data_IF_397520657538
#
_entry.id   IF_397520657538
#
_cell.length_a   1.000
_cell.length_b   1.000
_cell.length_c   1.000
_cell.angle_alpha   90.00
_cell.angle_beta   90.00
_cell.angle_gamma   90.00
#
_symmetry.space_group_name_H-M   'P 1'
#
loop_
_entity.id
_entity.type
_entity.pdbx_description
1 polymer ?
#
# COMPACT_ATOMS: atom_id res chain seq x y z
N UNK A 1 -26.56 -10.60 39.50
CA UNK A 1 -25.78 -10.86 39.12
C UNK A 1 -25.66 -10.93 37.82
N UNK A 2 -25.35 -10.25 36.40
CA UNK A 2 -25.87 -11.18 35.00
C UNK A 2 -24.69 -10.55 34.24
N UNK A 3 -23.70 -11.82 34.22
CA UNK A 3 -22.72 -11.52 33.66
C UNK A 3 -22.85 -12.56 32.14
N UNK A 4 -23.24 -12.41 31.43
CA UNK A 4 -23.17 -13.54 29.81
C UNK A 4 -22.45 -13.20 28.85
N UNK A 5 -21.24 -13.99 28.58
CA UNK A 5 -20.05 -13.53 27.61
C UNK A 5 -19.76 -14.45 27.08
N UNK A 6 -20.73 -15.08 26.65
CA UNK A 6 -20.01 -16.31 25.60
C UNK A 6 -19.44 -15.96 24.65
N UNK A 7 -17.81 -15.63 24.77
CA UNK A 7 -17.43 -15.60 23.18
C UNK A 7 -17.43 -16.75 22.39
N UNK A 8 -17.64 -16.18 20.97
CA UNK A 8 -17.94 -17.23 19.68
C UNK A 8 -17.14 -17.91 19.75
N UNK A 9 -17.02 -18.87 19.95
CA UNK A 9 -15.93 -20.37 19.36
C UNK A 9 -16.07 -20.54 18.03
N UNK A 10 -15.36 -21.13 17.30
CA UNK A 10 -15.12 -21.88 16.37
C UNK A 10 -16.13 -23.10 16.18
N UNK A 11 -17.01 -23.75 15.31
CA UNK A 11 -17.55 -24.56 15.53
C UNK A 11 -16.95 -26.09 15.26
N UNK A 12 -15.48 -25.49 14.75
CA UNK A 12 -15.18 -27.03 13.57
C UNK A 12 -13.86 -27.39 14.34
N UNK A 13 -13.40 -26.05 15.28
CA UNK A 13 -11.97 -26.74 16.08
C UNK A 13 -12.18 -26.37 17.59
N UNK A 14 -13.33 -25.84 17.88
CA UNK A 14 -13.14 -25.21 18.96
C UNK A 14 -12.32 -24.02 19.91
N UNK A 15 -11.49 -23.35 18.59
CA UNK A 15 -10.94 -22.58 19.39
C UNK A 15 -11.30 -21.41 19.35
N UNK A 16 -10.86 -20.26 20.73
CA UNK A 16 -11.75 -18.91 20.67
C UNK A 16 -11.58 -18.18 19.58
N UNK A 17 -12.46 -17.59 18.69
CA UNK A 17 -12.55 -16.79 17.53
C UNK A 17 -11.80 -15.37 17.96
N UNK A 18 -10.58 -14.83 17.55
CA UNK A 18 -10.00 -14.07 17.93
C UNK A 18 -11.18 -12.79 17.10
N UNK A 19 -11.45 -12.25 18.09
CA UNK A 19 -12.27 -10.85 18.07
C UNK A 19 -11.13 -9.88 17.10
N UNK A 20 -11.42 -9.55 16.09
CA UNK A 20 -10.68 -8.94 15.02
C UNK A 20 -10.80 -7.63 15.38
N UNK A 21 -9.07 -7.72 16.04
CA UNK A 21 -8.41 -7.06 16.75
C UNK A 21 -7.21 -5.88 15.83
N UNK A 22 -8.72 -5.00 15.68
CA UNK A 22 -7.88 -3.74 15.24
C UNK A 22 -6.44 -3.19 15.97
N UNK A 23 -6.45 -3.79 16.82
CA UNK A 23 -4.72 -3.85 17.72
C UNK A 23 -3.84 -4.06 16.76
N UNK A 24 -4.05 -5.22 16.23
CA UNK A 24 -2.78 -5.61 14.91
C UNK A 24 -2.11 -4.46 13.91
N UNK A 25 -2.90 -4.07 13.39
CA UNK A 25 -2.76 -2.77 12.22
C UNK A 25 -2.36 -2.02 13.07
N UNK A 26 -2.04 -1.12 14.49
CA UNK A 26 -1.77 -0.49 15.14
C UNK A 26 -0.43 -0.94 15.38
N UNK A 27 0.07 -2.02 15.82
CA UNK A 27 1.25 -2.79 16.42
C UNK A 27 1.98 -2.95 15.18
N UNK A 28 1.45 -2.58 13.82
CA UNK A 28 2.53 -3.00 12.46
C UNK A 28 3.27 -1.39 12.36
N UNK A 29 1.83 -0.69 12.80
CA UNK A 29 2.01 0.84 12.32
C UNK A 29 3.72 1.23 13.86
N UNK A 30 3.71 0.49 15.01
CA UNK A 30 4.31 0.79 16.04
C UNK A 30 5.89 0.51 15.37
N UNK A 31 6.33 -0.81 14.92
CA UNK A 31 7.10 -1.35 14.46
C UNK A 31 8.07 -0.29 13.03
N UNK A 32 7.04 0.12 12.04
CA UNK A 32 7.96 0.69 11.07
C UNK A 32 8.09 2.11 11.53
N UNK A 33 9.11 2.76 10.91
CA UNK A 33 9.57 4.04 10.86
C UNK A 33 8.84 5.30 10.24
N UNK A 34 8.32 5.99 10.71
CA UNK A 34 7.31 6.93 10.17
C UNK A 34 7.22 7.67 8.39
N UNK A 35 8.65 6.84 7.66
CA UNK A 35 8.19 6.70 6.47
C UNK A 35 7.69 5.95 5.55
N UNK A 36 8.36 5.15 6.15
CA UNK A 36 7.40 3.52 5.94
C UNK A 36 6.09 3.49 6.11
N UNK A 37 5.42 4.05 7.24
CA UNK A 37 3.48 4.34 7.45
C UNK A 37 3.53 5.12 6.29
N UNK A 38 4.29 6.29 6.17
CA UNK A 38 3.61 7.13 4.95
C UNK A 38 3.78 6.76 3.57
N UNK A 39 4.72 5.75 3.30
CA UNK A 39 4.90 5.01 1.85
C UNK A 39 3.59 4.03 1.70
N UNK A 40 2.93 3.58 2.79
CA UNK A 40 1.93 2.53 3.35
C UNK A 40 0.47 3.22 2.86
N UNK A 41 0.63 4.43 3.91
CA UNK A 41 -0.93 5.34 3.14
C UNK A 41 -0.71 5.39 1.72
N UNK A 42 0.61 6.08 1.55
CA UNK A 42 1.06 6.10 0.06
C UNK A 42 0.58 5.08 -1.31
N UNK A 43 0.53 4.23 -0.90
CA UNK A 43 -0.10 2.88 -1.89
C UNK A 43 -1.32 2.21 -0.78
N UNK A 44 -2.23 2.95 -0.64
CA UNK A 44 -3.59 2.49 -0.05
C UNK A 44 -4.22 2.20 -0.84
N UNK A 45 -4.81 1.35 -1.01
CA UNK A 45 -5.58 0.33 -1.43
C UNK A 45 -6.62 0.79 -2.45
N UNK A 46 -7.28 1.87 -2.13
CA UNK A 46 -8.63 3.17 -2.54
C UNK A 46 -7.58 4.09 -3.17
N UNK A 47 -6.55 4.38 -2.83
CA UNK A 47 -5.84 5.73 -3.96
C UNK A 47 -4.78 5.06 -5.24
N UNK A 48 -4.67 3.93 -4.72
CA UNK A 48 -3.39 3.04 -4.98
C UNK A 48 -3.65 2.77 -6.47
N UNK A 49 -4.67 2.82 -6.86
CA UNK A 49 -4.95 2.20 -8.64
C UNK A 49 -4.43 3.81 -9.08
N UNK A 50 -5.32 4.78 -8.56
CA UNK A 50 -5.06 6.34 -9.24
C UNK A 50 -3.43 6.53 -9.19
N UNK A 51 -2.71 6.81 -8.44
CA UNK A 51 -1.79 6.63 -8.01
C UNK A 51 -0.29 6.30 -9.05
N UNK A 52 -0.93 5.11 -9.24
CA UNK A 52 -0.55 4.20 -10.06
C UNK A 52 -0.45 4.66 -11.80
N UNK A 53 -1.95 5.21 -11.85
CA UNK A 53 -2.19 5.92 -12.98
C UNK A 53 -1.36 6.97 -13.62
N UNK A 54 -1.56 8.12 -12.33
CA UNK A 54 -0.90 8.97 -12.18
C UNK A 54 0.78 9.17 -12.58
N UNK A 55 1.37 8.37 -11.76
CA UNK A 55 2.96 7.65 -12.18
C UNK A 55 3.15 7.65 -13.57
N UNK A 56 2.42 6.19 -14.10
CA UNK A 56 2.29 6.04 -15.46
C UNK A 56 2.45 7.28 -16.23
N UNK A 57 1.49 7.91 -16.24
CA UNK A 57 1.14 9.06 -16.92
C UNK A 57 2.07 10.44 -17.11
N UNK A 58 2.93 10.54 -15.96
CA UNK A 58 3.80 11.70 -15.62
C UNK A 58 5.36 10.80 -16.68
N UNK A 59 5.34 9.67 -17.00
CA UNK A 59 6.57 9.15 -17.04
C UNK A 59 6.01 9.15 -18.78
N UNK A 60 5.06 8.68 -19.52
CA UNK A 60 4.70 8.64 -20.53
C UNK A 60 4.60 9.92 -21.33
N UNK A 61 4.07 10.96 -20.53
CA UNK A 61 3.88 11.99 -21.00
C UNK A 61 5.28 13.03 -20.81
N UNK A 62 6.54 12.59 -20.22
CA UNK A 62 7.65 13.50 -20.14
C UNK A 62 8.29 12.19 -21.58
N UNK A 63 8.26 11.01 -21.65
CA UNK A 63 9.06 10.38 -22.93
C UNK A 63 8.48 10.85 -24.37
N UNK A 64 6.95 10.64 -24.64
CA UNK A 64 6.54 11.12 -25.28
C UNK A 64 5.82 12.37 -26.19
N UNK A 65 5.54 12.96 -25.57
CA UNK A 65 4.88 14.34 -25.30
C UNK A 65 5.51 15.45 -25.04
N UNK A 66 6.45 15.23 -23.96
CA UNK A 66 8.07 16.63 -23.96
C UNK A 66 8.93 16.68 -25.31
N UNK A 67 8.78 18.16 -25.33
CA UNK A 67 9.69 18.10 -26.40
C UNK A 67 11.14 18.89 -25.79
N UNK A 68 11.03 18.49 -24.51
CA UNK A 68 12.81 18.65 -24.07
C UNK A 68 13.74 17.13 -24.05
N UNK A 69 14.90 17.53 -24.12
CA UNK A 69 15.69 16.51 -24.28
C UNK A 69 16.07 16.02 -22.96
N UNK A 70 15.90 14.79 -22.58
CA UNK A 70 16.22 13.97 -21.10
C UNK A 70 17.52 13.56 -20.93
N UNK A 71 18.27 14.29 -20.65
CA UNK A 71 19.31 13.83 -19.76
C UNK A 71 19.94 12.57 -18.74
N UNK A 72 20.69 12.31 -18.40
CA UNK A 72 21.02 10.66 -17.51
C UNK A 72 20.09 10.93 -16.10
N UNK A 73 19.97 12.73 -15.84
CA UNK A 73 19.44 12.31 -14.58
C UNK A 73 17.72 12.68 -14.58
N UNK A 74 17.28 13.24 -16.07
CA UNK A 74 16.13 12.43 -15.83
C UNK A 74 14.86 11.29 -16.25
N UNK A 75 16.53 10.52 -17.11
CA UNK A 75 16.15 9.05 -17.52
C UNK A 75 15.97 8.24 -16.22
N UNK A 76 16.82 8.42 -15.47
CA UNK A 76 17.42 7.86 -13.67
C UNK A 76 15.73 8.33 -13.25
N UNK A 77 15.77 9.36 -13.00
CA UNK A 77 14.02 9.91 -12.32
C UNK A 77 12.70 8.64 -13.00
N UNK A 78 12.81 9.20 -14.22
CA UNK A 78 11.76 8.24 -14.56
C UNK A 78 11.96 6.85 -14.66
N UNK A 79 13.18 6.00 -14.49
CA UNK A 79 13.27 4.73 -14.75
C UNK A 79 12.49 4.62 -12.45
N UNK A 80 13.16 5.52 -11.72
CA UNK A 80 12.98 5.46 -10.18
C UNK A 80 11.25 5.77 -10.12
N UNK A 81 10.09 6.33 -10.97
CA UNK A 81 8.74 6.35 -11.42
C UNK A 81 8.61 4.90 -11.87
N UNK A 82 9.02 4.64 -12.54
CA UNK A 82 8.69 3.01 -13.39
C UNK A 82 8.79 1.93 -12.73
N UNK A 83 9.86 1.95 -11.75
CA UNK A 83 10.07 0.86 -10.37
C UNK A 83 9.13 1.11 -9.15
N UNK A 84 9.04 3.01 -8.96
CA UNK A 84 7.48 2.53 -7.83
C UNK A 84 6.38 2.52 -8.02
N UNK A 85 5.87 2.27 -9.42
CA UNK A 85 4.21 2.17 -10.08
C UNK A 85 4.54 0.22 -9.56
N UNK A 86 5.41 0.05 -10.53
CA UNK A 86 5.19 -1.93 -10.51
C UNK A 86 5.56 -2.08 -9.11
N UNK A 87 5.99 -1.78 -8.05
CA UNK A 87 5.91 -2.20 -6.37
C UNK A 87 4.46 -2.10 -5.94
N UNK A 88 4.07 -0.63 -6.32
CA UNK A 88 2.72 -0.83 -6.19
C UNK A 88 1.58 -1.47 -6.71
N UNK A 89 1.66 -1.91 -7.72
CA UNK A 89 0.79 -2.71 -8.57
C UNK A 89 1.09 -4.22 -7.74
N UNK A 90 2.47 -4.51 -7.82
CA UNK A 90 2.33 -5.73 -6.84
C UNK A 90 1.72 -5.67 -5.63
N UNK A 91 1.52 -4.52 -4.83
CA UNK A 91 1.27 -4.68 -3.43
C UNK A 91 -0.49 -4.82 -3.96
N UNK A 92 -1.11 -4.56 -4.62
CA UNK A 92 -2.61 -4.61 -5.29
C UNK A 92 -3.38 -5.41 -5.58
N UNK A 93 -2.10 -6.51 -6.47
CA UNK A 93 -2.55 -7.84 -6.85
C UNK A 93 -2.78 -8.64 -5.61
N UNK A 94 -2.29 -8.68 -4.46
CA UNK A 94 -2.26 -9.93 -3.44
C UNK A 94 -3.45 -9.87 -2.85
#
# INVERSE_FOLDING_TARGET
>A
MRNGEDGQRCPKCNSPMATDDTRHVSKISQLLTPAQVKLLEYVDALDGPDRVKALKWVHDVAIYNSQETLYEEEKDALYQVKVLWQLIEGILEV
#
